data_IF_403445543052
#
_entry.id   IF_403445543052
#
_cell.length_a   1.000
_cell.length_b   1.000
_cell.length_c   1.000
_cell.angle_alpha   90.00
_cell.angle_beta   90.00
_cell.angle_gamma   90.00
#
_symmetry.space_group_name_H-M   'P 1'
#
loop_
_entity.id
_entity.type
_entity.pdbx_description
1 polymer ?
#
# COMPACT_ATOMS: atom_id res chain seq x y z
N UNK A 1 11.46 4.72 -29.28
CA UNK A 1 10.93 4.13 -28.05
C UNK A 1 12.46 2.72 -27.59
N UNK A 2 13.42 2.34 -28.27
CA UNK A 2 14.47 1.65 -27.71
C UNK A 2 15.08 2.86 -27.00
N UNK A 3 15.15 4.07 -27.23
CA UNK A 3 16.02 5.13 -26.89
C UNK A 3 15.54 5.30 -25.68
N UNK A 4 14.65 5.32 -24.96
CA UNK A 4 14.63 5.54 -23.19
C UNK A 4 15.27 4.47 -22.52
N UNK A 5 14.89 3.62 -22.75
CA UNK A 5 15.99 2.61 -22.01
C UNK A 5 17.37 2.24 -22.24
N UNK A 6 17.83 2.30 -23.36
CA UNK A 6 18.93 2.50 -23.05
C UNK A 6 19.47 3.57 -22.60
N UNK A 7 19.23 4.49 -22.40
CA UNK A 7 19.86 5.91 -21.73
C UNK A 7 19.59 5.74 -20.40
N UNK A 8 18.47 5.29 -19.79
CA UNK A 8 18.30 4.50 -18.53
C UNK A 8 19.26 4.10 -17.74
N UNK A 9 19.75 2.72 -18.87
CA UNK A 9 20.57 2.18 -18.79
C UNK A 9 21.98 2.05 -18.51
N UNK A 10 22.05 3.22 -19.20
CA UNK A 10 23.55 3.34 -19.17
C UNK A 10 23.92 4.49 -17.87
N UNK A 11 22.96 5.35 -17.64
CA UNK A 11 22.74 6.49 -16.58
C UNK A 11 22.92 5.56 -15.06
N UNK A 12 22.57 4.37 -15.37
CA UNK A 12 22.07 3.11 -14.06
C UNK A 12 23.73 2.91 -14.11
N UNK A 13 24.42 2.21 -15.00
CA UNK A 13 25.73 1.18 -14.80
C UNK A 13 26.69 2.75 -14.90
N UNK A 14 26.23 3.63 -14.93
CA UNK A 14 27.27 4.58 -14.77
C UNK A 14 27.58 5.13 -13.58
N UNK A 15 26.45 5.59 -12.73
CA UNK A 15 26.32 5.77 -11.14
C UNK A 15 26.10 4.97 -10.78
N UNK A 16 25.67 3.67 -10.34
CA UNK A 16 25.24 2.92 -9.77
C UNK A 16 24.40 3.62 -8.51
N UNK A 17 23.36 3.84 -9.10
CA UNK A 17 22.14 4.65 -7.30
C UNK A 17 21.89 3.42 -6.30
N UNK A 18 21.88 3.66 -5.49
CA UNK A 18 21.17 3.14 -4.62
C UNK A 18 19.72 3.13 -4.58
N UNK A 19 19.13 4.38 -5.31
CA UNK A 19 17.73 4.60 -5.15
C UNK A 19 17.11 5.04 -6.66
N UNK A 20 16.07 5.23 -7.10
CA UNK A 20 15.84 5.73 -8.39
C UNK A 20 14.71 6.30 -7.99
N UNK A 21 14.16 7.49 -8.37
CA UNK A 21 12.82 7.89 -8.10
C UNK A 21 12.66 8.43 -10.10
N UNK A 22 11.63 7.56 -10.41
CA UNK A 22 11.04 7.41 -11.91
C UNK A 22 9.75 7.60 -11.86
N UNK A 23 9.32 8.72 -12.72
CA UNK A 23 8.01 9.30 -13.09
C UNK A 23 8.13 8.13 -14.22
N UNK A 24 6.65 7.98 -13.98
CA UNK A 24 5.76 6.85 -15.26
C UNK A 24 5.61 7.33 -16.26
N UNK A 25 5.15 9.17 -16.40
CA UNK A 25 4.96 9.69 -17.39
C UNK A 25 6.28 9.74 -18.67
N UNK A 26 7.67 9.34 -18.27
CA UNK A 26 8.45 9.16 -19.16
C UNK A 26 8.49 7.74 -19.78
N UNK A 27 7.18 6.98 -19.55
CA UNK A 27 7.56 5.82 -20.53
C UNK A 27 6.04 5.66 -21.51
N UNK A 28 5.27 6.64 -21.59
CA UNK A 28 3.81 6.50 -22.16
C UNK A 28 2.83 5.27 -22.09
N UNK A 29 2.93 4.70 -23.29
CA UNK A 29 2.27 3.28 -22.81
C UNK A 29 3.06 2.27 -22.90
N UNK A 30 4.33 1.78 -22.58
CA UNK A 30 5.26 1.19 -21.91
C UNK A 30 5.44 1.17 -20.26
N UNK A 31 4.94 2.32 -19.58
CA UNK A 31 5.01 2.44 -18.66
C UNK A 31 5.03 0.95 -17.12
N UNK A 32 4.36 -0.29 -17.91
CA UNK A 32 4.26 -1.58 -17.17
C UNK A 32 5.61 -2.13 -17.73
N UNK A 33 5.53 -2.43 -19.09
CA UNK A 33 7.31 -3.38 -19.18
C UNK A 33 8.50 -2.65 -18.49
N UNK A 34 8.56 -1.44 -18.94
CA UNK A 34 10.00 -0.82 -18.43
C UNK A 34 10.43 -0.85 -17.12
N UNK A 35 9.30 -0.66 -16.39
CA UNK A 35 9.73 -0.67 -14.93
C UNK A 35 9.86 -2.30 -14.44
N UNK A 36 9.50 -3.03 -14.87
CA UNK A 36 9.45 -4.24 -14.35
C UNK A 36 11.02 -4.67 -15.09
N UNK A 37 11.19 -4.51 -16.08
CA UNK A 37 12.41 -4.98 -16.78
C UNK A 37 13.72 -4.03 -15.71
N UNK A 38 13.40 -3.08 -15.60
CA UNK A 38 14.47 -2.37 -14.72
C UNK A 38 14.66 -3.39 -13.46
N UNK A 39 13.85 -3.33 -12.75
CA UNK A 39 13.33 -3.93 -11.62
C UNK A 39 14.47 -5.11 -11.63
N UNK A 40 13.97 -6.06 -12.25
CA UNK A 40 14.51 -7.38 -12.60
C UNK A 40 16.22 -7.63 -13.25
N UNK A 41 16.47 -6.22 -13.94
CA UNK A 41 17.98 -6.25 -14.31
C UNK A 41 18.76 -5.73 -13.65
N UNK A 42 18.64 -4.68 -12.40
CA UNK A 42 19.25 -3.67 -11.58
C UNK A 42 18.52 -4.38 -10.00
N UNK A 43 18.34 -5.26 -9.57
CA UNK A 43 17.79 -5.88 -8.74
C UNK A 43 18.38 -5.33 -6.99
N UNK A 44 19.43 -4.93 -6.92
CA UNK A 44 20.35 -3.87 -5.98
C UNK A 44 19.85 -1.89 -6.12
N UNK A 45 18.89 -1.83 -7.40
CA UNK A 45 18.51 -0.92 -7.40
C UNK A 45 17.00 -0.66 -6.51
N UNK A 46 16.60 0.57 -5.66
CA UNK A 46 15.41 0.71 -4.94
C UNK A 46 14.70 1.81 -6.04
N UNK A 47 13.65 1.12 -6.31
CA UNK A 47 12.60 1.84 -7.68
C UNK A 47 11.49 2.47 -6.83
N UNK A 48 11.08 4.16 -6.87
CA UNK A 48 10.21 4.51 -6.34
C UNK A 48 9.30 5.38 -7.45
N UNK A 49 8.12 5.08 -8.01
CA UNK A 49 7.60 4.77 -8.97
C UNK A 49 6.52 6.07 -9.02
N UNK A 50 6.69 7.26 -9.20
CA UNK A 50 5.92 8.09 -9.27
C UNK A 50 4.71 8.42 -10.15
N UNK A 51 3.59 8.04 -10.17
CA UNK A 51 2.24 8.33 -11.11
C UNK A 51 1.77 9.87 -11.03
N UNK A 52 1.18 9.83 -12.07
CA UNK A 52 0.47 11.34 -12.00
C UNK A 52 -1.52 10.93 -11.63
N UNK A 53 -1.46 10.06 -11.53
CA UNK A 53 -2.96 9.39 -10.90
C UNK A 53 -2.92 8.18 -10.81
N UNK A 54 -2.35 8.04 -9.36
CA UNK A 54 -2.01 6.59 -8.46
C UNK A 54 -3.13 5.89 -8.32
N UNK A 55 -3.46 4.73 -8.71
CA UNK A 55 -4.31 3.53 -8.71
C UNK A 55 -3.81 2.46 -8.26
N UNK A 56 -4.87 1.70 -7.25
CA UNK A 56 -4.51 0.38 -6.90
C UNK A 56 -3.97 -0.81 -7.63
N UNK A 57 -4.58 -0.68 -9.34
CA UNK A 57 -3.71 -1.69 -10.32
C UNK A 57 -2.75 -1.48 -10.43
N UNK A 58 -2.68 0.09 -10.87
CA UNK A 58 -1.06 -0.18 -10.96
C UNK A 58 0.05 -0.44 -10.26
N UNK A 59 -0.16 0.12 -9.10
CA UNK A 59 0.83 0.12 -7.58
C UNK A 59 0.78 -1.03 -7.17
N UNK A 60 -0.30 -2.26 -7.25
CA UNK A 60 0.26 -3.28 -6.92
C UNK A 60 0.56 -4.46 -8.02
N UNK A 61 0.64 -3.92 -9.18
CA UNK A 61 1.58 -4.34 -10.41
C UNK A 61 3.13 -3.88 -10.24
N UNK A 62 3.31 -2.77 -9.93
CA UNK A 62 4.63 -2.08 -9.38
C UNK A 62 5.63 -2.85 -8.78
N UNK A 63 4.74 -2.98 -7.89
CA UNK A 63 5.23 -3.15 -6.05
C UNK A 63 5.52 -4.92 -6.29
N UNK A 64 4.71 -5.53 -7.19
CA UNK A 64 4.65 -7.06 -7.18
C UNK A 64 5.81 -7.33 -8.26
N UNK A 65 6.48 -6.59 -8.88
CA UNK A 65 7.50 -6.99 -9.78
C UNK A 65 8.87 -6.08 -9.18
N UNK A 66 9.20 -5.65 -7.61
CA UNK A 66 10.18 -5.46 -7.40
C UNK A 66 10.35 -3.55 -7.00
N UNK A 67 9.55 -2.75 -7.60
CA UNK A 67 9.27 -1.94 -6.80
C UNK A 67 9.36 -1.47 -5.44
N UNK A 68 10.43 -0.61 -4.76
CA UNK A 68 10.28 -0.33 -3.31
C UNK A 68 9.36 0.87 -3.24
N UNK A 69 8.99 2.27 -4.05
CA UNK A 69 7.80 3.06 -3.94
C UNK A 69 6.82 3.00 -4.57
N UNK A 70 5.89 3.18 -4.26
CA UNK A 70 4.37 4.30 -5.23
C UNK A 70 3.81 5.20 -4.43
N UNK A 71 3.94 6.45 -5.34
CA UNK A 71 3.19 7.50 -5.02
C UNK A 71 2.89 8.36 -5.92
N UNK A 72 1.88 9.53 -5.47
CA UNK A 72 1.80 10.52 -6.89
C UNK A 72 3.00 11.54 -6.67
N UNK A 73 3.04 11.63 -8.06
CA UNK A 73 4.45 12.77 -8.89
C UNK A 73 3.83 13.78 -7.75
N UNK A 74 2.72 14.57 -7.70
CA UNK A 74 3.06 15.56 -6.96
C UNK A 74 2.53 15.33 -5.15
N UNK A 75 3.42 14.26 -4.57
CA UNK A 75 3.74 14.32 -3.39
C UNK A 75 4.55 15.48 -2.74
N UNK A 76 4.28 15.64 -1.68
CA UNK A 76 5.18 17.29 -0.76
C UNK A 76 6.68 16.65 -0.76
N UNK A 77 7.44 17.23 -0.99
CA UNK A 77 8.30 17.56 -0.66
C UNK A 77 9.04 16.64 0.47
N UNK A 78 8.79 17.43 1.72
CA UNK A 78 8.71 16.25 3.10
C UNK A 78 8.47 14.80 3.18
N UNK A 79 7.30 14.54 2.49
CA UNK A 79 6.72 13.00 2.00
C UNK A 79 7.85 12.21 1.30
N UNK A 80 8.33 13.42 0.44
CA UNK A 80 9.37 12.53 -0.83
C UNK A 80 10.67 12.01 -0.06
N UNK A 81 11.19 13.03 0.62
CA UNK A 81 12.31 12.41 1.94
C UNK A 81 12.14 11.65 2.42
N UNK A 82 10.73 11.61 2.96
CA UNK A 82 10.57 10.33 4.31
C UNK A 82 10.16 9.03 3.22
N UNK A 83 9.94 9.00 2.23
CA UNK A 83 10.03 7.60 1.28
C UNK A 83 11.17 7.43 1.10
N UNK A 84 12.09 7.73 0.81
CA UNK A 84 13.16 7.66 0.13
C UNK A 84 13.85 7.06 1.23
N UNK A 85 14.18 7.93 2.35
CA UNK A 85 14.79 7.54 3.84
C UNK A 85 14.23 5.93 4.47
N UNK A 86 12.53 5.86 3.74
CA UNK A 86 11.97 4.44 4.32
C UNK A 86 12.53 3.84 3.48
N UNK A 87 12.52 3.77 2.03
CA UNK A 87 12.87 2.95 1.14
C UNK A 87 14.81 2.43 1.27
N UNK A 88 15.33 3.38 1.72
CA UNK A 88 17.00 3.17 2.21
C UNK A 88 17.18 2.25 3.58
N UNK A 89 16.12 1.91 4.14
CA UNK A 89 16.32 1.09 5.27
C UNK A 89 15.43 -0.11 4.98
N UNK A 90 15.50 -0.40 3.42
CA UNK A 90 14.99 -1.27 3.07
C UNK A 90 13.15 -1.82 3.10
N UNK A 91 12.41 -0.55 3.84
CA UNK A 91 11.28 -0.50 3.85
C UNK A 91 10.19 -0.29 2.45
N UNK A 92 9.32 -0.41 2.27
CA UNK A 92 8.04 -0.72 0.96
C UNK A 92 7.62 0.93 1.79
N UNK A 93 7.74 2.01 0.43
CA UNK A 93 6.62 3.20 0.60
C UNK A 93 5.34 3.06 -0.45
N UNK A 94 4.83 2.55 0.47
CA UNK A 94 3.15 3.27 -0.34
C UNK A 94 2.17 3.38 0.24
N UNK A 95 0.98 4.06 -0.30
CA UNK A 95 -0.25 4.30 0.23
C UNK A 95 -0.93 3.17 1.58
N UNK A 96 -1.59 4.00 2.03
CA UNK A 96 -2.46 2.74 3.11
C UNK A 96 -3.08 1.98 2.33
N UNK A 97 -4.30 2.48 1.00
CA UNK A 97 -5.00 1.30 0.54
C UNK A 97 -4.54 0.26 -0.14
N UNK A 98 -3.45 0.72 -0.91
CA UNK A 98 -2.46 -0.13 -1.45
C UNK A 98 -2.03 -1.16 -0.51
N UNK A 99 -1.36 -0.58 0.44
CA UNK A 99 -0.97 -1.47 0.93
C UNK A 99 -1.84 -2.82 1.73
N UNK A 100 -2.87 -2.33 2.43
CA UNK A 100 -4.21 -3.22 3.13
C UNK A 100 -4.56 -4.16 1.68
N UNK A 101 -4.55 -3.75 0.50
CA UNK A 101 -4.60 -4.58 -0.85
C UNK A 101 -3.85 -5.84 -1.14
N UNK A 102 -2.06 -5.11 -0.80
CA UNK A 102 -0.83 -6.18 -1.02
C UNK A 102 -0.88 -7.45 -0.13
N UNK A 103 -1.59 -6.92 1.61
CA UNK A 103 -1.75 -7.76 2.35
C UNK A 103 -2.96 -8.85 2.05
N UNK A 104 -3.74 -8.18 1.77
CA UNK A 104 -4.70 -9.51 1.23
C UNK A 104 -4.57 -10.35 0.50
N UNK A 105 -3.49 -10.17 -0.75
CA UNK A 105 -2.81 -10.54 -1.46
C UNK A 105 -2.15 -11.76 -0.98
N UNK A 106 -1.34 -11.29 -0.07
CA UNK A 106 -0.67 -12.48 0.32
C UNK A 106 -1.27 -13.76 1.77
N UNK A 107 -2.60 -13.27 2.22
CA UNK A 107 -3.34 -13.65 2.83
C UNK A 107 -3.86 -14.81 1.94
N UNK A 108 -4.58 -14.48 0.99
CA UNK A 108 -5.72 -15.38 -0.07
C UNK A 108 -4.15 -16.32 -0.61
N UNK A 109 -3.27 -15.85 -0.98
CA UNK A 109 -2.01 -17.22 -1.25
C UNK A 109 -1.90 -17.82 -0.28
N UNK A 110 -1.95 -17.54 0.96
CA UNK A 110 -1.99 -19.25 2.04
C UNK A 110 -2.93 -19.74 2.50
N UNK A 111 -4.09 -19.75 2.24
CA UNK A 111 -5.24 -20.04 2.53
C UNK A 111 -5.52 -21.35 1.78
N UNK A 112 -4.56 -22.26 1.56
CA UNK A 112 -4.48 -24.00 1.58
C UNK A 112 -4.51 -24.78 2.45
N UNK A 113 -4.98 -23.98 3.80
CA UNK A 113 -5.34 -24.69 5.16
C UNK A 113 -5.31 -23.25 6.29
N UNK A 114 -6.23 -23.55 6.84
CA UNK A 114 -6.73 -23.18 7.97
C UNK A 114 -8.05 -22.63 8.22
N UNK A 115 -8.91 -24.01 8.54
CA UNK A 115 -10.47 -23.46 9.18
C UNK A 115 -10.65 -23.33 10.68
N UNK A 116 -9.44 -23.01 11.15
CA UNK A 116 -9.27 -22.58 12.36
C UNK A 116 -9.03 -20.91 12.83
N UNK A 117 -8.74 -20.00 11.46
CA UNK A 117 -8.64 -18.86 11.95
C UNK A 117 -9.88 -18.31 12.03
N UNK A 118 -10.97 -18.56 10.33
CA UNK A 118 -12.20 -17.97 10.76
C UNK A 118 -12.74 -17.92 11.88
N UNK A 119 -12.86 -19.03 12.55
CA UNK A 119 -13.84 -18.98 14.05
C UNK A 119 -13.00 -18.10 14.86
N UNK A 120 -11.68 -17.50 14.57
CA UNK A 120 -11.37 -16.72 15.63
C UNK A 120 -11.63 -15.28 15.46
N UNK A 121 -11.89 -14.85 14.30
CA UNK A 121 -11.83 -14.08 13.76
C UNK A 121 -13.18 -13.27 13.36
N UNK A 122 -14.32 -14.23 13.59
CA UNK A 122 -15.85 -14.15 13.66
C UNK A 122 -15.83 -13.68 14.94
N UNK A 123 -15.31 -14.27 16.22
CA UNK A 123 -15.59 -14.23 17.35
C UNK A 123 -15.06 -12.74 17.97
N UNK A 124 -13.99 -12.20 17.80
CA UNK A 124 -13.67 -10.66 17.84
C UNK A 124 -14.49 -9.72 17.09
N UNK A 125 -14.72 -9.95 16.15
CA UNK A 125 -15.90 -9.02 15.30
C UNK A 125 -17.50 -9.07 15.62
N UNK A 126 -17.66 -10.06 16.27
CA UNK A 126 -19.05 -10.13 17.27
C UNK A 126 -19.31 -8.74 18.32
N UNK A 127 -17.59 -9.11 18.83
CA UNK A 127 -18.00 -8.03 20.14
C UNK A 127 -18.02 -6.17 19.44
N UNK A 128 -18.28 -5.89 18.28
CA UNK A 128 -17.99 -4.69 17.74
C UNK A 128 -19.63 -4.26 17.44
N UNK A 129 -20.45 -2.68 18.15
CA UNK A 129 -21.66 -2.24 17.68
C UNK A 129 -21.85 -2.31 16.14
N UNK A 130 -22.77 -2.17 15.55
CA UNK A 130 -23.43 -2.12 13.99
C UNK A 130 -22.83 -0.89 13.72
N UNK A 131 -22.12 0.16 14.22
CA UNK A 131 -21.54 1.54 13.80
C UNK A 131 -19.93 1.08 14.05
N UNK A 132 -19.48 0.24 15.46
CA UNK A 132 -18.31 0.14 14.99
C UNK A 132 -17.49 -0.79 13.81
N UNK A 133 -18.70 -1.93 13.22
CA UNK A 133 -18.37 -2.75 12.00
C UNK A 133 -18.50 -1.77 10.97
N UNK A 134 -19.28 -1.08 10.74
CA UNK A 134 -19.51 -0.28 9.78
C UNK A 134 -17.82 0.54 9.41
N UNK A 135 -17.72 1.39 10.48
CA UNK A 135 -16.24 1.88 10.49
C UNK A 135 -15.47 1.03 9.86
N UNK A 136 -15.12 0.16 10.86
CA UNK A 136 -14.25 -1.42 11.02
C UNK A 136 -14.05 -1.86 9.28
N UNK A 137 -15.64 -1.73 8.43
CA UNK A 137 -15.36 -2.09 7.13
C UNK A 137 -14.64 -1.52 6.22
N UNK A 138 -15.01 -0.18 6.81
CA UNK A 138 -14.34 1.33 5.61
C UNK A 138 -12.72 1.45 5.72
N UNK A 139 -12.33 0.53 7.25
CA UNK A 139 -10.74 1.00 7.26
C UNK A 139 -10.20 -0.64 6.44
N UNK A 140 -10.82 -1.04 6.76
CA UNK A 140 -10.28 -3.07 5.86
C UNK A 140 -10.33 -2.80 4.08
N UNK A 141 -11.48 -1.21 3.56
CA UNK A 141 -10.97 -0.77 2.76
C UNK A 141 -9.72 0.48 2.77
N UNK A 142 -9.23 0.80 3.55
CA UNK A 142 -7.86 1.47 3.52
C UNK A 142 -8.55 2.72 3.37
N UNK A 143 -10.18 3.56 3.95
CA UNK A 143 -10.36 4.92 3.98
C UNK A 143 -9.64 5.49 4.81
N UNK A 144 -9.17 6.66 4.88
CA UNK A 144 -8.83 7.61 5.87
C UNK A 144 -9.35 7.83 6.95
N UNK A 145 -9.55 8.15 7.93
CA UNK A 145 -10.33 8.77 8.94
C UNK A 145 -11.22 10.26 8.41
N UNK A 146 -10.63 10.88 7.58
CA UNK A 146 -11.40 12.26 6.98
C UNK A 146 -12.33 11.52 6.21
N UNK A 147 -12.22 10.37 5.10
CA UNK A 147 -13.09 9.88 4.22
C UNK A 147 -14.16 8.88 4.88
N UNK A 148 -13.72 8.32 6.29
CA UNK A 148 -15.04 7.89 6.99
C UNK A 148 -15.49 8.90 7.20
N UNK A 149 -15.45 9.99 8.28
CA UNK A 149 -15.91 11.07 8.39
C UNK A 149 -16.76 11.33 7.78
N UNK A 150 -16.73 11.94 6.21
CA UNK A 150 -17.43 12.11 5.17
C UNK A 150 -18.51 11.31 4.72
N UNK A 151 -18.12 10.13 4.72
CA UNK A 151 -19.12 8.78 4.39
C UNK A 151 -20.11 8.13 5.42
N UNK A 152 -19.94 8.95 6.82
CA UNK A 152 -20.75 8.28 8.32
C UNK A 152 -21.41 9.69 8.47
N UNK A 153 -20.98 11.08 7.57
CA UNK A 153 -21.66 12.08 8.61
C UNK A 153 -21.78 12.36 10.11
N UNK A 154 -20.13 11.89 10.17
CA UNK A 154 -19.48 12.38 11.65
C UNK A 154 -18.04 13.21 11.97
N UNK A 155 -17.98 13.24 12.58
CA UNK A 155 -15.78 14.17 13.02
C UNK A 155 -15.36 13.61 12.83
N UNK A 156 -14.01 13.44 12.24
CA UNK A 156 -12.96 12.60 12.47
C UNK A 156 -12.47 12.56 13.71
N UNK A 157 -12.94 13.29 15.17
CA UNK A 157 -12.79 13.07 15.97
C UNK A 157 -13.45 11.82 16.32
N UNK A 158 -14.53 11.96 16.25
CA UNK A 158 -15.93 10.88 16.40
C UNK A 158 -15.32 9.74 16.03
N UNK A 159 -14.65 9.47 14.78
CA UNK A 159 -14.15 8.11 14.06
C UNK A 159 -12.84 7.93 14.62
N UNK A 160 -11.92 8.47 15.52
CA UNK A 160 -10.59 8.14 16.45
C UNK A 160 -11.62 7.72 17.80
N UNK A 161 -12.49 8.22 18.18
CA UNK A 161 -13.17 7.75 19.49
C UNK A 161 -13.44 6.36 19.45
N UNK A 162 -14.27 6.00 17.91
CA UNK A 162 -14.40 4.65 17.43
C UNK A 162 -13.54 3.80 17.50
N UNK A 163 -12.53 4.03 16.57
CA UNK A 163 -10.93 3.22 16.27
C UNK A 163 -10.67 3.06 18.10
N UNK A 164 -10.87 3.86 18.50
CA UNK A 164 -10.06 3.43 20.44
C UNK A 164 -10.79 2.36 20.74
N UNK A 165 -12.24 2.58 20.61
CA UNK A 165 -13.40 0.88 21.09
C UNK A 165 -12.51 -0.24 20.38
N UNK A 166 -13.18 0.16 18.95
CA UNK A 166 -12.57 -1.33 18.09
C UNK A 166 -11.39 -1.81 18.33
N UNK A 167 -10.62 -0.87 18.51
CA UNK A 167 -8.95 -1.89 18.93
C UNK A 167 -9.01 -2.83 20.29
N UNK A 168 -9.95 -1.99 21.23
CA UNK A 168 -9.62 -2.55 22.60
C UNK A 168 -10.43 -3.70 22.41
N UNK A 169 -11.77 -3.58 21.68
CA UNK A 169 -12.84 -4.81 21.46
C UNK A 169 -11.73 -6.14 20.74
N UNK A 170 -11.40 -5.39 19.78
CA UNK A 170 -10.80 -6.63 18.71
C UNK A 170 -9.38 -7.26 18.89
N UNK A 171 -8.87 -6.43 20.28
CA UNK A 171 -7.59 -6.64 20.63
C UNK A 171 -6.36 -6.38 19.65
N UNK A 172 -6.81 -5.33 18.53
CA UNK A 172 -5.69 -5.22 18.02
C UNK A 172 -4.96 -3.85 18.20
N UNK A 173 -3.67 -3.80 17.66
CA UNK A 173 -2.68 -2.63 18.17
C UNK A 173 -2.84 -1.46 17.50
N UNK A 174 -3.15 -1.46 16.31
CA UNK A 174 -2.98 -0.80 15.17
C UNK A 174 -3.99 -0.92 14.21
N UNK A 175 -4.29 0.09 13.46
CA UNK A 175 -5.29 0.16 12.23
C UNK A 175 -5.23 -1.09 11.21
N UNK A 176 -3.31 -0.81 11.17
CA UNK A 176 -3.27 -2.27 10.08
C UNK A 176 -4.09 -3.78 10.12
N UNK A 177 -3.53 -3.88 11.67
CA UNK A 177 -4.12 -5.52 12.25
C UNK A 177 -5.46 -5.63 12.39
N UNK A 178 -6.35 -4.29 12.53
CA UNK A 178 -7.35 -4.47 12.49
C UNK A 178 -7.95 -4.68 11.03
N UNK A 179 -7.17 -3.71 9.98
CA UNK A 179 -7.59 -3.87 8.74
C UNK A 179 -7.50 -5.33 8.24
N UNK A 180 -6.07 -6.21 8.60
CA UNK A 180 -5.88 -7.57 7.93
C UNK A 180 -7.23 -8.36 8.43
N UNK A 181 -7.64 -7.97 9.88
CA UNK A 181 -8.51 -8.65 10.62
C UNK A 181 -10.03 -8.79 9.94
N UNK A 182 -10.45 -7.47 9.60
CA UNK A 182 -11.44 -7.19 8.78
C UNK A 182 -11.48 -8.11 7.13
N UNK A 183 -10.40 -8.32 6.47
CA UNK A 183 -10.40 -8.54 5.19
C UNK A 183 -10.32 -10.11 5.16
N UNK A 184 -9.73 -10.86 6.40
CA UNK A 184 -9.78 -12.47 6.44
C UNK A 184 -11.26 -13.07 6.32
N UNK A 185 -12.62 -11.86 6.92
CA UNK A 185 -13.18 -12.20 7.00
C UNK A 185 -14.44 -12.39 5.49
N UNK A 186 -14.15 -11.50 4.23
CA UNK A 186 -14.68 -11.67 3.19
C UNK A 186 -14.04 -12.56 2.10
#
# INVERSE_FOLDING_TARGET
MASNREAISGILEANQPEIVLMDLLLFGEDYRQIPQLLCHQYPSVAFIFLSPEPNDIEGLYLISRGGRGYCNRYISKALLIKAVELVRMGEVWVGRKLLFKLMNRLTSMNHTSDDEVENRADSKLSKLTDREREIAVLIGSGDSNKVIANKLDITERTVKAHLSSIFRKTATKDRLQLGLLINVER
#
